data_IF_050639980827
#
_entry.id   IF_050639980827
#
_cell.length_a   1.000
_cell.length_b   1.000
_cell.length_c   1.000
_cell.angle_alpha   90.00
_cell.angle_beta   90.00
_cell.angle_gamma   90.00
#
_symmetry.space_group_name_H-M   'P 1'
#
loop_
_entity.id
_entity.type
_entity.pdbx_description
1 polymer ?
#
# COMPACT_ATOMS: atom_id res chain seq x y z
N UNK A 1 20.69 -11.59 9.82
CA UNK A 1 19.66 -11.01 10.39
C UNK A 1 19.10 -9.70 9.39
N UNK A 2 19.91 -8.98 9.81
CA UNK A 2 19.78 -7.76 8.93
C UNK A 2 19.71 -7.23 7.72
N UNK A 3 20.50 -8.19 6.76
CA UNK A 3 20.56 -8.18 5.05
C UNK A 3 19.34 -8.42 4.36
N UNK A 4 17.91 -9.38 5.25
CA UNK A 4 16.74 -9.93 4.59
C UNK A 4 16.09 -9.03 5.20
N UNK A 5 16.24 -8.29 6.21
CA UNK A 5 15.12 -7.31 6.80
C UNK A 5 15.36 -5.98 5.46
N UNK A 6 16.12 -6.01 5.41
CA UNK A 6 16.80 -4.63 4.62
C UNK A 6 16.65 -4.63 3.12
N UNK A 7 16.65 -6.04 2.51
CA UNK A 7 16.02 -6.01 1.11
C UNK A 7 14.76 -6.53 1.26
N UNK A 8 13.94 -6.99 2.13
CA UNK A 8 12.07 -6.82 2.27
C UNK A 8 11.83 -5.26 2.28
N UNK A 9 12.14 -4.68 3.16
CA UNK A 9 12.29 -2.69 3.43
C UNK A 9 12.80 -2.27 1.90
N UNK A 10 13.62 -2.88 1.04
CA UNK A 10 13.85 -1.91 -0.07
C UNK A 10 12.83 -2.60 -1.01
N UNK A 11 12.14 -3.86 -1.37
CA UNK A 11 11.13 -4.39 -1.58
C UNK A 11 9.97 -3.36 -1.44
N UNK A 12 9.36 -3.43 -0.27
CA UNK A 12 8.23 -2.59 -0.17
C UNK A 12 8.40 -0.95 -0.88
N UNK A 13 9.58 -0.40 -0.88
CA UNK A 13 9.73 0.79 -1.36
C UNK A 13 9.83 1.17 -2.44
N UNK A 14 10.29 -0.31 -3.76
CA UNK A 14 10.22 -0.14 -5.04
C UNK A 14 8.49 -0.01 -5.43
N UNK A 15 7.86 -1.24 -4.39
CA UNK A 15 6.45 -1.17 -4.72
C UNK A 15 5.66 0.04 -4.85
N UNK A 16 5.92 0.44 -3.78
CA UNK A 16 5.33 1.49 -2.79
C UNK A 16 5.57 3.05 -3.83
N UNK A 17 6.74 3.28 -4.61
CA UNK A 17 7.35 3.95 -5.67
C UNK A 17 6.43 3.55 -7.13
N UNK A 18 6.49 2.21 -7.32
CA UNK A 18 4.99 1.72 -8.51
C UNK A 18 3.94 1.69 -8.24
N UNK A 19 3.26 1.70 -7.05
CA UNK A 19 2.15 1.65 -6.89
C UNK A 19 2.10 3.55 -7.15
N UNK A 20 2.52 4.36 -6.00
CA UNK A 20 2.27 5.70 -6.71
C UNK A 20 1.89 6.49 -7.64
N UNK A 21 2.66 5.74 -9.26
CA UNK A 21 2.25 5.83 -10.45
C UNK A 21 1.15 5.51 -10.92
N UNK A 22 0.92 4.23 -10.86
CA UNK A 22 -0.17 3.39 -10.76
C UNK A 22 -1.44 4.37 -10.92
N UNK A 23 -1.99 5.59 -9.64
CA UNK A 23 -2.83 6.29 -9.57
C UNK A 23 -2.72 7.87 -10.21
N UNK A 24 -2.06 7.62 -11.59
CA UNK A 24 -2.41 8.77 -12.48
C UNK A 24 -3.04 8.16 -14.18
N UNK A 25 -3.61 7.03 -13.89
CA UNK A 25 -5.28 6.83 -15.19
C UNK A 25 -6.37 7.14 -14.14
N UNK A 26 -6.87 8.11 -14.86
CA UNK A 26 -8.72 8.83 -14.73
C UNK A 26 -9.77 7.79 -14.88
N UNK A 27 -9.20 6.85 -14.47
CA UNK A 27 -10.19 5.82 -14.56
C UNK A 27 -10.30 5.12 -12.90
N UNK A 28 -11.37 5.15 -11.64
CA UNK A 28 -11.36 4.83 -10.88
C UNK A 28 -11.19 3.30 -10.03
N UNK A 29 -11.61 2.80 -11.41
CA UNK A 29 -11.56 0.76 -11.00
C UNK A 29 -10.42 0.28 -11.79
N UNK A 30 -9.76 1.08 -12.40
CA UNK A 30 -8.58 0.44 -13.15
C UNK A 30 -7.23 0.59 -12.21
N UNK A 31 -7.45 2.03 -11.62
CA UNK A 31 -6.53 2.47 -10.42
C UNK A 31 -6.52 1.38 -9.72
N UNK A 32 -7.72 0.89 -9.04
CA UNK A 32 -7.18 0.34 -7.76
C UNK A 32 -7.05 -0.99 -7.91
N UNK A 33 -7.54 -1.88 -9.18
CA UNK A 33 -6.96 -3.34 -9.71
C UNK A 33 -5.26 -3.19 -9.70
N UNK A 34 -4.90 -2.02 -10.68
CA UNK A 34 -3.49 -2.22 -10.85
C UNK A 34 -2.89 -1.80 -9.46
N UNK A 35 -3.22 -0.90 -8.70
CA UNK A 35 -2.52 -0.94 -7.14
C UNK A 35 -2.53 -2.11 -6.54
N UNK A 36 -3.95 -3.12 -6.57
CA UNK A 36 -4.00 -4.51 -6.12
C UNK A 36 -2.78 -5.21 -6.42
N UNK A 37 -2.64 -5.88 -7.53
CA UNK A 37 -1.78 -6.26 -8.49
C UNK A 37 -0.58 -5.93 -8.39
N UNK A 38 0.26 -4.29 -8.04
CA UNK A 38 1.47 -3.88 -7.70
C UNK A 38 1.55 -4.25 -6.06
N UNK A 39 0.54 -4.30 -5.48
CA UNK A 39 0.62 -5.12 -4.11
C UNK A 39 1.02 -6.40 -4.02
N UNK A 40 0.27 -7.23 -4.58
CA UNK A 40 0.02 -8.74 -4.81
C UNK A 40 1.56 -9.53 -5.06
N UNK A 41 1.88 -8.65 -5.93
CA UNK A 41 3.58 -8.90 -6.82
C UNK A 41 4.54 -8.40 -5.92
N UNK A 42 4.08 -7.57 -4.67
CA UNK A 42 4.79 -7.04 -3.53
C UNK A 42 4.96 -8.03 -3.02
N UNK A 43 3.99 -8.38 -2.41
CA UNK A 43 3.93 -9.95 -2.06
C UNK A 43 4.73 -11.03 -2.42
N UNK A 44 4.56 -11.39 -3.69
CA UNK A 44 5.24 -12.41 -4.22
C UNK A 44 6.57 -12.18 -4.00
N UNK A 45 7.50 -11.35 -4.09
CA UNK A 45 8.18 -10.85 -4.55
C UNK A 45 8.90 -10.88 -2.58
N UNK A 46 8.47 -10.27 -2.03
CA UNK A 46 8.69 -10.53 -0.29
C UNK A 46 8.71 -12.00 0.33
N UNK A 47 7.60 -13.23 -0.80
CA UNK A 47 7.50 -14.32 0.13
C UNK A 47 9.35 -14.92 -0.57
N UNK A 48 9.83 -14.74 -1.41
CA UNK A 48 11.14 -15.03 -2.72
C UNK A 48 11.82 -14.51 -1.10
N UNK A 49 12.20 -13.69 -0.86
CA UNK A 49 13.12 -13.02 0.13
C UNK A 49 13.19 -14.26 1.31
N UNK A 50 12.09 -14.54 1.54
CA UNK A 50 11.69 -15.51 2.96
C UNK A 50 11.43 -16.99 3.12
N UNK A 51 11.85 -17.26 1.66
CA UNK A 51 11.26 -18.35 1.43
C UNK A 51 9.32 -19.13 1.31
N UNK A 52 9.26 -18.31 1.64
CA UNK A 52 7.75 -18.85 1.86
C UNK A 52 6.66 -19.02 0.83
N UNK A 53 5.92 -20.37 0.77
CA UNK A 53 5.36 -20.53 -0.61
C UNK A 53 3.76 -19.56 -0.63
N UNK A 54 4.11 -19.26 -2.14
CA UNK A 54 3.09 -18.03 -2.37
C UNK A 54 1.82 -18.43 -2.66
N UNK A 55 0.89 -17.77 -2.35
CA UNK A 55 -0.93 -18.09 -2.85
C UNK A 55 -1.64 -16.66 -3.05
N UNK A 56 -1.59 -16.39 -4.51
CA UNK A 56 -2.28 -15.66 -5.43
C UNK A 56 -3.79 -15.08 -4.87
N UNK A 57 -4.63 -16.27 -4.51
CA UNK A 57 -6.21 -15.78 -4.10
C UNK A 57 -5.52 -15.23 -2.65
N UNK A 58 -4.48 -15.86 -2.01
CA UNK A 58 -5.47 -15.69 -0.08
C UNK A 58 -4.01 -14.25 -0.10
N UNK A 59 -2.95 -14.05 -1.33
CA UNK A 59 -2.65 -12.37 -1.02
C UNK A 59 -3.84 -11.51 -1.00
N UNK A 60 -4.64 -11.46 -2.38
CA UNK A 60 -5.64 -10.85 -2.51
C UNK A 60 -6.57 -10.41 -1.14
N UNK A 61 -7.02 -11.75 -0.88
CA UNK A 61 -7.67 -12.06 0.05
C UNK A 61 -7.20 -11.41 1.38
N UNK A 62 -6.29 -11.13 1.82
CA UNK A 62 -5.72 -10.53 3.05
C UNK A 62 -5.25 -9.62 2.73
N UNK A 63 -5.11 -8.68 1.39
CA UNK A 63 -4.58 -7.37 1.03
C UNK A 63 -6.41 -6.53 1.24
N UNK A 64 -7.19 -7.04 0.67
CA UNK A 64 -8.65 -6.83 0.57
C UNK A 64 -9.11 -6.67 2.50
N UNK A 65 -8.60 -7.63 3.15
CA UNK A 65 -9.01 -7.02 4.46
C UNK A 65 -8.29 -6.46 5.36
N UNK A 66 -7.44 -6.29 4.87
CA UNK A 66 -6.65 -4.70 5.50
C UNK A 66 -7.00 -3.66 4.81
N UNK A 67 -7.03 -3.47 4.04
CA UNK A 67 -7.51 -2.19 2.89
C UNK A 67 -9.23 -1.97 3.30
N UNK A 68 -10.56 -3.13 3.73
CA UNK A 68 -11.34 -3.43 3.63
C UNK A 68 -11.46 -2.80 5.31
N UNK A 69 -10.39 -2.37 6.51
CA UNK A 69 -10.71 -2.26 7.77
C UNK A 69 -10.09 -0.70 7.76
N UNK A 70 -10.12 -0.02 6.57
CA UNK A 70 -9.63 1.27 6.64
C UNK A 70 -10.98 2.03 6.76
N UNK A 71 -12.36 1.57 6.32
CA UNK A 71 -13.16 2.15 6.01
C UNK A 71 -14.50 2.17 7.29
N UNK A 72 -14.96 3.23 7.45
CA UNK A 72 -14.31 4.47 7.40
C UNK A 72 -13.95 5.05 8.93
N UNK A 73 -12.32 4.91 9.02
CA UNK A 73 -11.93 5.41 10.31
C UNK A 73 -11.64 6.81 9.71
N UNK A 74 -11.44 8.31 9.98
CA UNK A 74 -10.74 9.16 10.13
C UNK A 74 -9.78 9.45 9.05
N UNK A 75 -8.97 8.45 9.04
CA UNK A 75 -7.78 9.14 7.76
C UNK A 75 -8.30 8.36 6.47
N UNK A 76 -9.76 7.68 6.38
CA UNK A 76 -10.36 7.23 5.18
C UNK A 76 -11.25 8.42 4.48
N UNK A 77 -12.02 8.93 5.50
CA UNK A 77 -13.02 10.26 5.55
C UNK A 77 -12.08 11.44 5.02
N UNK A 78 -11.12 11.65 5.92
CA UNK A 78 -10.37 12.94 5.04
C UNK A 78 -9.38 12.84 3.51
N UNK A 79 -9.50 11.69 2.95
CA UNK A 79 -9.20 11.36 1.59
C UNK A 79 -10.37 11.37 0.70
N UNK A 80 -11.81 10.72 1.34
CA UNK A 80 -12.95 10.73 0.64
C UNK A 80 -13.32 12.23 0.61
N UNK A 81 -13.52 13.00 1.72
CA UNK A 81 -13.31 14.61 1.81
C UNK A 81 -12.70 15.47 0.74
N UNK A 82 -11.76 14.91 0.03
CA UNK A 82 -10.73 15.42 -0.60
C UNK A 82 -11.56 15.34 -2.18
N UNK A 83 -11.83 14.54 -2.25
CA UNK A 83 -12.47 13.87 -3.66
C UNK A 83 -14.07 14.42 -3.61
N UNK A 84 -14.94 14.49 -2.53
CA UNK A 84 -16.04 15.43 -2.94
C UNK A 84 -15.56 17.01 -3.56
N UNK A 85 -14.48 17.56 -3.76
CA UNK A 85 -13.99 18.71 -4.36
C UNK A 85 -13.45 18.19 -6.06
N UNK A 86 -14.18 16.89 -6.73
CA UNK A 86 -13.91 16.45 -7.46
C UNK A 86 -14.95 17.34 -8.86
N UNK A 87 -14.95 18.75 -8.49
CA UNK A 87 -15.57 19.30 -9.70
C UNK A 87 -14.55 19.44 -11.14
N UNK A 88 -15.52 18.60 -12.35
CA UNK A 88 -14.26 18.16 -13.49
C UNK A 88 -13.42 18.89 -14.18
N UNK A 89 -13.14 20.10 -13.81
CA UNK A 89 -12.00 20.88 -14.81
C UNK A 89 -11.27 21.77 -13.87
N UNK A 90 -11.48 21.25 -12.63
CA UNK A 90 -9.96 22.23 -11.82
C UNK A 90 -9.90 20.88 -10.42
N UNK A 91 -10.70 19.82 -9.94
CA UNK A 91 -10.57 18.93 -9.00
C UNK A 91 -10.07 17.69 -9.04
N UNK A 92 -9.16 17.46 -11.07
CA UNK A 92 -8.21 16.62 -11.10
C UNK A 92 -7.02 16.19 -10.70
N UNK A 93 -6.22 17.40 -10.66
CA UNK A 93 -5.33 17.57 -10.07
C UNK A 93 -4.76 16.82 -8.49
N UNK A 94 -5.77 17.26 -7.84
CA UNK A 94 -6.04 17.11 -6.17
C UNK A 94 -6.44 15.80 -5.85
N UNK A 95 -7.08 14.84 -6.83
CA UNK A 95 -7.35 14.04 -6.73
C UNK A 95 -6.22 12.92 -7.38
N UNK A 96 -5.42 13.25 -8.27
CA UNK A 96 -3.89 12.54 -8.46
C UNK A 96 -3.44 12.53 -6.98
N UNK A 97 -2.93 13.47 -6.48
CA UNK A 97 -2.22 13.41 -5.93
C UNK A 97 -2.70 12.59 -4.57
N UNK A 98 -3.70 12.77 -4.32
CA UNK A 98 -4.68 12.17 -3.03
C UNK A 98 -4.19 10.05 -3.46
N UNK A 99 -4.87 9.96 -4.46
CA UNK A 99 -4.80 8.96 -4.77
C UNK A 99 -3.25 7.85 -4.98
N UNK A 100 -2.32 8.98 -5.56
CA UNK A 100 -1.10 8.63 -5.35
C UNK A 100 -0.30 8.50 -4.09
N UNK A 101 -1.00 9.20 -3.05
CA UNK A 101 -0.52 9.36 -1.40
C UNK A 101 -0.90 8.10 -1.06
N UNK A 102 -2.31 7.65 -1.34
CA UNK A 102 -2.81 6.94 -0.98
C UNK A 102 -2.32 5.30 -1.28
N UNK A 103 -2.38 5.17 -2.39
CA UNK A 103 -1.77 4.07 -2.99
C UNK A 103 -0.02 3.39 -2.27
N UNK A 104 1.04 4.70 -2.34
CA UNK A 104 1.97 4.53 -1.85
C UNK A 104 1.69 4.54 -0.53
N UNK A 105 0.70 4.68 0.54
CA UNK A 105 0.69 4.14 2.06
C UNK A 105 0.32 3.31 2.27
N UNK A 106 -0.33 2.63 1.33
CA UNK A 106 -0.93 1.35 1.55
C UNK A 106 -0.22 0.31 0.94
N UNK A 107 0.48 0.75 0.26
CA UNK A 107 1.54 -0.58 -0.36
C UNK A 107 2.69 -0.68 1.02
N UNK A 108 3.11 0.66 1.20
CA UNK A 108 4.35 0.76 2.23
C UNK A 108 3.57 -0.18 3.83
N UNK A 109 1.95 0.14 3.65
CA UNK A 109 1.81 -0.46 5.27
C UNK A 109 1.75 -1.73 4.80
N UNK A 110 0.69 -2.28 3.98
CA UNK A 110 0.74 -3.86 3.49
C UNK A 110 2.21 -4.74 3.88
N UNK A 111 3.64 -3.96 2.67
CA UNK A 111 4.48 -4.67 3.23
C UNK A 111 5.18 -4.87 4.64
N UNK A 112 5.19 -3.47 5.34
CA UNK A 112 5.78 -3.26 6.79
C UNK A 112 4.96 -4.38 8.00
N UNK A 113 3.64 -4.66 7.28
CA UNK A 113 2.65 -5.57 8.10
C UNK A 113 3.12 -7.06 7.61
N UNK A 114 3.35 -7.56 6.63
CA UNK A 114 3.60 -8.93 6.19
C UNK A 114 4.99 -9.00 5.91
N UNK A 115 6.53 -8.09 6.02
CA UNK A 115 7.76 -8.03 6.81
C UNK A 115 7.46 -8.39 8.03
N UNK A 116 6.87 -8.10 9.05
CA UNK A 116 6.64 -8.27 10.25
C UNK A 116 6.28 -9.67 10.45
N UNK A 117 5.24 -9.88 10.36
CA UNK A 117 4.72 -11.63 9.61
C UNK A 117 5.82 -12.22 9.73
N UNK A 118 6.24 -11.99 8.33
CA UNK A 118 7.25 -13.50 7.99
C UNK A 118 8.78 -12.81 9.10
N UNK A 119 9.25 -12.18 9.56
CA UNK A 119 9.82 -12.58 10.72
C UNK A 119 9.89 -12.92 11.80
N UNK A 120 8.79 -12.86 12.02
CA UNK A 120 7.88 -13.37 13.19
C UNK A 120 7.54 -15.18 13.19
N UNK A 121 7.89 -16.06 12.08
CA UNK A 121 7.83 -17.08 11.26
C UNK A 121 6.48 -17.31 10.76
N UNK A 122 5.92 -16.53 10.69
CA UNK A 122 4.28 -16.74 10.01
C UNK A 122 4.19 -16.75 8.25
N UNK A 123 3.63 -17.25 7.71
CA UNK A 123 3.47 -17.21 6.19
C UNK A 123 1.94 -16.57 5.63
N UNK A 124 1.81 -16.68 4.54
CA UNK A 124 0.38 -16.04 3.91
C UNK A 124 -0.76 -16.74 4.73
N UNK A 125 -0.84 -18.31 4.89
CA UNK A 125 -2.22 -19.12 4.85
C UNK A 125 -2.37 -18.68 6.76
N UNK A 126 -1.18 -18.28 7.40
CA UNK A 126 -1.06 -17.43 8.73
C UNK A 126 -1.57 -16.43 8.90
N UNK A 127 -1.75 -15.78 8.29
CA UNK A 127 -1.82 -14.21 8.51
C UNK A 127 -3.48 -14.20 8.73
N UNK A 128 -3.43 -13.47 10.00
CA UNK A 128 -4.65 -12.97 10.41
C UNK A 128 -4.61 -11.40 10.89
N UNK A 129 -5.30 -10.86 9.85
CA UNK A 129 -5.40 -9.47 9.57
C UNK A 129 -6.07 -8.56 10.63
N UNK A 130 -7.18 -9.78 11.38
CA UNK A 130 -8.11 -8.86 12.73
C UNK A 130 -6.53 -8.54 13.94
N UNK A 131 -5.72 -9.29 13.83
CA UNK A 131 -4.46 -8.82 15.00
C UNK A 131 -3.34 -7.68 14.46
N UNK A 132 -3.51 -7.31 13.55
CA UNK A 132 -2.19 -6.51 13.05
C UNK A 132 -3.22 -4.99 12.50
N UNK A 133 -4.38 -4.80 12.96
CA UNK A 133 -5.11 -3.75 12.36
C UNK A 133 -4.36 -2.60 12.66
N UNK A 134 -3.94 -2.05 14.31
CA UNK A 134 -3.84 -0.88 14.66
C UNK A 134 -1.93 -0.60 13.97
N UNK A 135 -1.44 -1.77 13.94
CA UNK A 135 0.34 -1.81 13.56
C UNK A 135 -0.29 -1.38 12.08
N UNK A 136 -0.91 -1.87 11.34
CA UNK A 136 -1.39 -1.36 9.49
C UNK A 136 -1.51 0.04 9.72
N UNK A 137 -2.42 0.35 10.68
CA UNK A 137 -2.91 2.21 10.82
C UNK A 137 -1.87 2.76 11.07
N UNK A 138 -0.97 2.64 12.09
CA UNK A 138 0.15 3.00 11.88
C UNK A 138 1.23 3.44 11.09
N UNK A 139 1.82 1.95 10.12
CA UNK A 139 2.74 1.94 9.37
C UNK A 139 1.98 2.87 7.84
N UNK A 140 0.61 2.90 7.77
CA UNK A 140 -0.40 3.60 6.70
C UNK A 140 -0.20 5.11 7.08
N UNK A 141 -0.45 5.24 8.34
CA UNK A 141 -0.13 6.93 8.84
C UNK A 141 1.60 6.81 8.32
N UNK A 142 2.98 6.60 9.13
CA UNK A 142 4.18 6.45 7.77
C UNK A 142 3.73 6.44 6.40
N UNK A 143 3.51 5.91 6.01
CA UNK A 143 3.51 5.64 4.48
C UNK A 143 2.81 6.72 3.60
N UNK A 144 2.35 7.83 4.33
CA UNK A 144 1.68 8.82 3.94
C UNK A 144 2.41 9.66 4.00
N UNK A 145 3.76 9.64 4.76
CA UNK A 145 5.15 11.00 4.82
C UNK A 145 5.59 10.14 3.95
N UNK A 146 6.25 9.15 3.81
CA UNK A 146 7.21 8.48 3.15
C UNK A 146 6.46 8.93 1.33
N UNK A 147 5.01 8.50 1.17
CA UNK A 147 4.70 9.29 0.12
C UNK A 147 5.17 10.42 -0.16
N UNK A 148 4.66 10.95 0.58
CA UNK A 148 4.49 12.46 0.21
C UNK A 148 5.88 13.24 -0.06
N UNK A 149 6.96 12.74 0.87
CA UNK A 149 8.61 13.18 0.57
C UNK A 149 8.92 12.89 -0.91
N UNK A 150 8.16 11.22 -1.69
CA UNK A 150 8.80 11.08 -3.01
C UNK A 150 8.02 11.78 -3.73
N UNK A 151 6.94 11.67 -3.21
CA UNK A 151 6.29 13.01 -4.65
C UNK A 151 6.82 14.29 -4.38
N UNK A 152 7.26 14.58 -3.28
CA UNK A 152 7.59 16.20 -3.15
C UNK A 152 9.13 16.11 -3.85
N UNK A 153 9.77 15.24 -4.21
CA UNK A 153 11.01 14.78 -4.96
C UNK A 153 10.99 15.04 -6.04
N UNK A 154 10.02 13.86 -6.69
CA UNK A 154 9.58 14.03 -8.09
C UNK A 154 8.79 15.20 -9.17
N UNK A 155 8.29 16.28 -7.99
CA UNK A 155 8.08 17.46 -8.73
C UNK A 155 9.27 18.39 -8.52
N UNK A 156 10.46 17.89 -8.16
CA UNK A 156 11.57 19.30 -7.81
C UNK A 156 12.39 18.76 -9.35
N UNK A 157 12.34 17.28 -10.05
CA UNK A 157 13.44 16.88 -10.53
C UNK A 157 12.60 17.54 -11.92
#
# INVERSE_FOLDING_TARGET
MTARLDAANEITKQYMMASMSAGLIPIPIVDLIAVTGIQVKMLHSLTQQYDIPFSNNMSESVIGALLGGLIPTEATMSLVGSLSKLIPIGGTTIGMITMSLFSGASTYAVGKVFIQHFESGGTILTFDPSKVREYFKAEFEKGKEQAKQWQARGAAA
#
